data_IF_421254438152
#
_entry.id   IF_421254438152
#
_cell.length_a   1.000
_cell.length_b   1.000
_cell.length_c   1.000
_cell.angle_alpha   90.00
_cell.angle_beta   90.00
_cell.angle_gamma   90.00
#
_symmetry.space_group_name_H-M   'P 1'
#
loop_
_entity.id
_entity.type
_entity.pdbx_description
1 polymer ?
#
# COMPACT_ATOMS: atom_id res chain seq x y z
N UNK A 1 -2.56 -11.27 8.96
CA UNK A 1 -2.19 -9.52 9.57
C UNK A 1 -2.57 -9.87 10.88
N UNK A 2 -1.82 -9.17 10.97
CA UNK A 2 -2.11 -9.45 12.98
C UNK A 2 -3.07 -8.08 13.34
N UNK A 3 -3.65 -7.97 14.62
CA UNK A 3 -4.46 -7.13 14.47
C UNK A 3 -4.30 -5.08 14.75
N UNK A 4 -3.01 -5.35 14.87
CA UNK A 4 -2.22 -4.02 15.60
C UNK A 4 -1.85 -3.68 13.98
N UNK A 5 -0.91 -4.76 12.77
CA UNK A 5 -1.31 -4.52 11.65
C UNK A 5 -2.38 -3.36 10.71
N UNK A 6 -3.62 -4.31 11.17
CA UNK A 6 -4.85 -4.20 10.29
C UNK A 6 -4.96 -2.24 10.67
N UNK A 7 -5.12 -2.26 12.13
CA UNK A 7 -5.35 -0.72 13.00
C UNK A 7 -4.53 -0.18 11.98
N UNK A 8 -3.23 0.02 11.94
CA UNK A 8 -1.70 0.74 11.21
C UNK A 8 -2.46 0.98 9.64
N UNK A 9 -2.87 0.11 9.45
CA UNK A 9 -3.48 0.43 7.59
C UNK A 9 -4.72 1.21 7.61
N UNK A 10 -5.48 0.95 8.55
CA UNK A 10 -6.80 1.74 8.91
C UNK A 10 -6.69 3.62 9.33
N UNK A 11 -5.42 3.53 9.67
CA UNK A 11 -5.24 4.90 9.82
C UNK A 11 -5.06 5.41 9.31
N UNK A 12 -5.50 7.58 9.55
CA UNK A 12 -5.22 8.64 8.66
C UNK A 12 -3.74 8.81 8.11
N UNK A 13 -3.38 8.83 7.04
CA UNK A 13 -2.54 9.25 6.50
C UNK A 13 -1.99 10.88 6.71
N UNK A 14 -2.82 11.86 6.78
CA UNK A 14 -3.29 13.05 6.89
C UNK A 14 -2.61 13.27 8.23
N UNK A 15 -2.68 12.36 9.47
CA UNK A 15 -1.98 13.10 10.69
C UNK A 15 -1.05 12.26 10.99
N UNK A 16 -0.15 11.77 10.05
CA UNK A 16 0.88 10.70 10.45
C UNK A 16 1.49 9.97 8.80
N UNK A 17 2.06 10.96 7.93
CA UNK A 17 2.26 10.56 6.52
C UNK A 17 3.30 9.48 6.45
N UNK A 18 3.97 9.61 7.46
CA UNK A 18 5.40 8.22 7.63
C UNK A 18 4.39 6.60 7.60
N UNK A 19 2.96 6.65 8.25
CA UNK A 19 2.43 5.50 7.77
C UNK A 19 2.36 4.83 6.51
N UNK A 20 2.41 5.56 5.28
CA UNK A 20 2.28 4.84 3.96
C UNK A 20 3.20 4.49 4.02
N UNK A 21 4.44 4.41 4.65
CA UNK A 21 5.62 4.27 3.86
C UNK A 21 5.45 2.30 4.81
N UNK A 22 5.22 2.02 6.23
CA UNK A 22 5.10 1.18 6.67
C UNK A 22 3.92 0.71 5.74
N UNK A 23 3.03 0.97 5.82
CA UNK A 23 1.84 0.13 4.75
C UNK A 23 2.71 -0.31 3.59
N UNK A 24 3.01 0.61 3.02
CA UNK A 24 3.61 0.16 1.62
C UNK A 24 3.94 -1.15 2.07
N UNK A 25 5.09 -1.14 2.76
CA UNK A 25 6.28 -2.22 2.97
C UNK A 25 5.49 -3.22 3.38
N UNK A 26 4.74 -2.87 4.57
CA UNK A 26 3.74 -4.59 5.04
C UNK A 26 2.65 -5.24 3.70
N UNK A 27 2.38 -4.23 2.55
CA UNK A 27 1.56 -4.93 1.51
C UNK A 27 2.34 -5.10 0.49
N UNK A 28 3.50 -5.52 0.47
CA UNK A 28 4.60 -5.48 -0.46
C UNK A 28 4.26 -6.99 -1.17
N UNK A 29 3.88 -7.48 -2.21
CA UNK A 29 3.74 -8.40 -2.76
C UNK A 29 2.58 -9.23 -2.00
N UNK A 30 1.84 -8.53 -1.67
CA UNK A 30 0.74 -8.98 -1.64
C UNK A 30 -0.50 -8.96 -2.55
N UNK A 31 -1.56 -9.81 -2.27
CA UNK A 31 -2.34 -10.06 -3.75
C UNK A 31 -3.77 -9.73 -2.77
N UNK A 32 -4.68 -8.78 -2.88
CA UNK A 32 -5.85 -8.80 -2.51
C UNK A 32 -6.79 -9.37 -3.51
N UNK A 33 -7.62 -10.34 -2.83
CA UNK A 33 -8.27 -11.25 -3.59
C UNK A 33 -9.90 -10.85 -3.10
N UNK A 34 -10.60 -10.45 -4.35
CA UNK A 34 -11.72 -10.01 -4.39
C UNK A 34 -12.44 -11.39 -3.88
N UNK A 35 -13.40 -11.94 -2.61
CA UNK A 35 -13.56 -13.10 -2.85
C UNK A 35 -15.59 -13.14 -3.82
N UNK A 36 -15.93 -11.91 -3.79
CA UNK A 36 -17.39 -11.93 -4.30
C UNK A 36 -17.28 -12.14 -5.93
N UNK A 37 -16.09 -11.90 -6.31
CA UNK A 37 -15.88 -11.77 -8.39
C UNK A 37 -15.10 -12.70 -8.72
N UNK A 38 -13.96 -12.99 -7.33
CA UNK A 38 -13.01 -13.48 -7.50
C UNK A 38 -11.78 -13.20 -8.73
N UNK A 39 -11.96 -11.72 -8.42
CA UNK A 39 -10.98 -11.09 -8.63
C UNK A 39 -9.89 -10.46 -7.68
N UNK A 40 -8.32 -10.46 -8.44
CA UNK A 40 -7.32 -10.54 -7.77
C UNK A 40 -6.28 -9.37 -8.37
N UNK A 41 -6.23 -8.63 -6.86
CA UNK A 41 -4.98 -7.28 -7.28
C UNK A 41 -3.72 -7.76 -6.96
N UNK A 42 -2.32 -7.92 -7.55
CA UNK A 42 -1.68 -7.75 -6.76
C UNK A 42 -0.88 -6.61 -6.41
N UNK A 43 -0.29 -6.30 -5.17
CA UNK A 43 -0.05 -5.06 -4.85
C UNK A 43 2.18 -5.09 -5.03
N UNK A 44 2.06 -4.37 -6.07
CA UNK A 44 3.89 -4.51 -6.36
C UNK A 44 3.56 -2.58 -5.86
N UNK A 45 3.72 -2.65 -4.67
CA UNK A 45 4.32 -1.74 -3.78
C UNK A 45 6.10 -1.09 -4.24
N UNK A 46 6.76 -1.50 -4.28
CA UNK A 46 8.04 -1.06 -4.91
C UNK A 46 8.05 0.25 -5.90
N UNK A 47 7.76 1.04 -5.38
CA UNK A 47 8.13 2.19 -6.05
C UNK A 47 9.32 2.08 -6.06
N UNK A 48 9.91 2.18 -7.10
CA UNK A 48 11.76 2.31 -7.91
C UNK A 48 11.94 3.79 -7.92
N UNK A 49 12.75 4.39 -6.00
CA UNK A 49 13.16 5.48 -5.91
C UNK A 49 14.18 5.51 -6.63
N UNK A 50 13.78 6.03 -8.25
CA UNK A 50 15.25 6.33 -8.92
C UNK A 50 15.33 7.83 -8.57
N UNK A 51 16.37 8.53 -8.44
CA UNK A 51 16.83 10.04 -8.51
C UNK A 51 16.00 10.94 -9.05
N UNK A 52 15.15 10.07 -10.16
CA UNK A 52 14.57 11.11 -10.71
C UNK A 52 13.11 10.57 -10.84
N UNK A 53 12.07 11.67 -10.12
CA UNK A 53 10.36 10.83 -10.20
C UNK A 53 10.40 11.29 -11.87
N UNK A 54 9.91 10.16 -12.42
CA UNK A 54 9.02 10.13 -13.82
C UNK A 54 7.23 9.69 -13.60
N UNK A 55 6.44 9.68 -12.75
CA UNK A 55 5.24 9.22 -12.45
C UNK A 55 4.66 10.67 -11.70
N UNK A 56 3.66 10.79 -12.72
CA UNK A 56 2.83 12.21 -12.13
C UNK A 56 1.80 11.52 -10.77
N UNK A 57 1.76 12.16 -10.21
CA UNK A 57 1.05 11.85 -8.92
C UNK A 57 -0.07 12.09 -9.31
N UNK A 58 -1.07 12.65 -10.66
CA UNK A 58 -2.46 13.20 -10.49
C UNK A 58 -3.23 12.29 -11.49
N UNK A 59 -2.21 11.34 -12.10
CA UNK A 59 -3.38 10.53 -13.25
C UNK A 59 -4.66 9.83 -12.95
#
# INVERSE_FOLDING_TARGET
>A
LTDSMCELLNRDWEFRPQFKFACAQLLAGSILLNCNNNEAVMLNTVESYGRTKDVDAHR
#
